data_IF_562592831908
#
_entry.id   IF_562592831908
#
_cell.length_a   1.000
_cell.length_b   1.000
_cell.length_c   1.000
_cell.angle_alpha   90.00
_cell.angle_beta   90.00
_cell.angle_gamma   90.00
#
_symmetry.space_group_name_H-M   'P 1'
#
loop_
_entity.id
_entity.type
_entity.pdbx_description
1 polymer ?
#
# COMPACT_ATOMS: atom_id res chain seq x y z
N UNK A 1 -17.11 -17.27 24.44
CA UNK A 1 -18.39 -16.74 24.84
C UNK A 1 -18.66 -15.79 24.74
N UNK A 2 -20.13 -15.46 24.79
CA UNK A 2 -21.02 -13.81 25.07
C UNK A 2 -20.81 -13.36 26.63
N UNK A 3 -20.20 -11.66 26.52
CA UNK A 3 -20.20 -11.49 27.78
C UNK A 3 -21.34 -11.17 28.14
N UNK A 4 -22.56 -10.42 27.29
CA UNK A 4 -23.96 -10.28 27.82
C UNK A 4 -25.04 -11.33 27.04
N UNK A 5 -25.16 -12.72 27.68
CA UNK A 5 -26.61 -13.27 26.70
C UNK A 5 -27.63 -12.64 27.16
N UNK A 6 -28.08 -12.07 27.80
CA UNK A 6 -29.21 -11.55 28.07
C UNK A 6 -29.94 -10.43 27.80
N UNK A 7 -28.95 -9.84 27.11
CA UNK A 7 -29.23 -8.22 26.59
C UNK A 7 -29.79 -8.16 24.59
N UNK A 8 -30.80 -7.57 24.51
CA UNK A 8 -31.21 -7.76 22.98
C UNK A 8 -29.75 -7.18 22.33
N UNK A 9 -29.98 -7.22 20.92
CA UNK A 9 -29.03 -6.19 20.07
C UNK A 9 -29.12 -4.86 20.32
N UNK A 10 -30.09 -4.11 20.59
CA UNK A 10 -30.24 -2.58 20.69
C UNK A 10 -29.78 -1.98 22.02
N UNK A 11 -29.94 -3.30 23.10
CA UNK A 11 -29.24 -2.77 24.53
C UNK A 11 -27.92 -2.69 24.21
N UNK A 12 -26.89 -4.14 24.00
CA UNK A 12 -25.87 -3.86 23.30
C UNK A 12 -25.23 -2.91 22.96
N UNK A 13 -25.70 -2.19 21.88
CA UNK A 13 -25.71 -1.27 20.79
C UNK A 13 -25.33 -0.24 21.69
N UNK A 14 -26.44 0.35 22.63
CA UNK A 14 -26.36 1.42 23.27
C UNK A 14 -24.87 1.05 24.98
N UNK A 15 -24.74 -0.15 24.79
CA UNK A 15 -24.02 -0.22 26.49
C UNK A 15 -22.59 -0.02 26.38
N UNK A 16 -22.19 -0.67 25.11
CA UNK A 16 -21.39 -0.56 23.84
C UNK A 16 -20.96 0.96 23.97
N UNK A 17 -21.91 1.58 22.98
CA UNK A 17 -21.24 2.99 22.59
C UNK A 17 -21.05 2.46 20.69
N UNK A 18 -21.31 1.29 20.36
CA UNK A 18 -21.12 1.49 19.23
C UNK A 18 -22.39 0.38 17.93
N UNK A 19 -22.56 1.29 17.02
CA UNK A 19 -23.67 0.77 15.73
C UNK A 19 -24.04 -0.50 15.87
N UNK A 20 -25.29 -0.55 16.07
CA UNK A 20 -26.21 -1.43 15.28
C UNK A 20 -25.30 -3.06 14.73
N UNK A 21 -24.65 -2.34 13.87
CA UNK A 21 -24.37 -3.01 12.74
C UNK A 21 -22.96 -4.05 13.10
N UNK A 22 -22.11 -3.83 13.78
CA UNK A 22 -20.66 -4.23 14.87
C UNK A 22 -21.44 -4.68 16.01
N UNK A 23 -22.62 -4.58 16.60
CA UNK A 23 -23.35 -5.29 17.83
C UNK A 23 -23.82 -6.42 16.95
N UNK A 24 -24.34 -6.62 16.12
CA UNK A 24 -24.51 -7.98 15.12
C UNK A 24 -23.78 -8.52 14.99
N UNK A 25 -22.59 -8.06 14.58
CA UNK A 25 -21.60 -8.65 14.13
C UNK A 25 -20.91 -9.36 15.12
N UNK A 26 -20.67 -8.84 16.51
CA UNK A 26 -19.85 -9.65 17.58
C UNK A 26 -21.15 -10.33 18.10
N UNK A 27 -22.27 -10.57 17.98
CA UNK A 27 -23.36 -11.59 18.23
C UNK A 27 -22.70 -13.21 17.80
N UNK A 28 -22.90 -12.71 16.47
CA UNK A 28 -23.01 -13.74 15.16
C UNK A 28 -20.93 -14.77 15.23
N UNK A 29 -19.94 -13.38 15.42
CA UNK A 29 -18.45 -13.51 15.67
C UNK A 29 -17.95 -12.54 16.92
N UNK A 30 -17.34 -13.35 17.74
CA UNK A 30 -16.58 -12.50 18.74
C UNK A 30 -14.95 -11.97 18.19
N UNK A 31 -14.80 -12.85 17.27
CA UNK A 31 -13.37 -11.89 16.04
C UNK A 31 -14.12 -11.22 14.79
N UNK A 32 -13.74 -9.91 15.07
CA UNK A 32 -13.90 -8.97 13.94
C UNK A 32 -14.00 -9.56 12.57
N UNK A 33 -14.49 -9.56 11.32
CA UNK A 33 -14.07 -9.81 10.37
C UNK A 33 -12.56 -9.07 10.09
N UNK A 34 -11.64 -9.35 9.07
CA UNK A 34 -10.29 -8.87 8.84
C UNK A 34 -10.86 -7.96 8.39
N UNK A 35 -9.84 -6.44 8.28
CA UNK A 35 -10.10 -5.06 7.91
C UNK A 35 -10.24 -4.99 6.36
N UNK A 36 -10.91 -4.70 5.48
CA UNK A 36 -10.61 -4.52 4.00
C UNK A 36 -9.44 -4.21 3.78
N UNK A 37 -9.07 -4.62 3.06
CA UNK A 37 -7.07 -3.94 2.55
C UNK A 37 -7.52 -3.01 1.34
N UNK A 38 -7.04 -1.44 1.73
CA UNK A 38 -7.39 -0.59 0.55
C UNK A 38 -6.69 -1.06 -0.92
N UNK A 39 -7.52 -1.43 -1.50
CA UNK A 39 -6.70 -1.59 -3.05
C UNK A 39 -6.68 -0.62 -4.17
N UNK A 40 -5.37 -0.47 -4.42
CA UNK A 40 -4.62 0.62 -5.19
C UNK A 40 -4.20 1.44 -4.58
N UNK A 41 -2.80 1.50 -4.16
CA UNK A 41 -2.20 2.73 -4.09
C UNK A 41 -2.11 3.18 -5.98
N UNK A 42 -1.73 4.28 -6.06
CA UNK A 42 -1.85 4.73 -7.56
C UNK A 42 -2.55 4.66 -8.56
N UNK A 43 -4.07 4.36 -8.20
CA UNK A 43 -5.11 4.00 -9.13
C UNK A 43 -4.79 5.11 -10.35
N UNK A 44 -5.01 6.58 -9.92
CA UNK A 44 -4.73 7.74 -10.81
C UNK A 44 -3.54 7.30 -12.04
N UNK A 45 -2.32 6.99 -11.23
CA UNK A 45 -1.47 6.66 -12.38
C UNK A 45 -1.12 5.34 -13.20
N UNK A 46 -2.47 4.50 -12.46
CA UNK A 46 -2.24 3.35 -13.46
C UNK A 46 -2.42 3.40 -14.57
N UNK A 47 -2.72 4.09 -15.26
CA UNK A 47 -2.31 4.63 -17.00
C UNK A 47 -1.06 4.55 -17.34
N UNK A 48 -0.08 5.15 -16.59
CA UNK A 48 1.08 6.35 -16.68
C UNK A 48 2.30 5.08 -16.10
N UNK A 49 1.33 4.31 -15.71
CA UNK A 49 2.89 3.24 -14.69
C UNK A 49 3.80 2.72 -15.57
N UNK A 50 3.13 2.39 -17.08
CA UNK A 50 3.99 1.71 -17.83
C UNK A 50 5.29 2.67 -18.67
N UNK A 51 4.84 4.31 -19.29
CA UNK A 51 5.72 5.16 -19.78
C UNK A 51 6.67 5.88 -18.40
N UNK A 52 6.26 5.27 -16.95
CA UNK A 52 6.84 6.13 -15.99
C UNK A 52 7.93 5.22 -15.56
N UNK A 53 7.76 3.42 -15.78
CA UNK A 53 8.59 2.57 -16.18
C UNK A 53 9.85 2.74 -17.10
N UNK A 54 9.70 2.86 -18.36
CA UNK A 54 10.42 3.30 -19.67
C UNK A 54 11.74 4.02 -19.32
N UNK A 55 10.73 5.44 -18.81
CA UNK A 55 12.13 6.17 -18.22
C UNK A 55 12.87 5.92 -17.32
N UNK A 56 12.09 5.48 -15.92
CA UNK A 56 13.38 4.93 -15.47
C UNK A 56 14.12 3.80 -15.43
N UNK A 57 14.22 3.08 -16.18
CA UNK A 57 14.86 2.20 -17.16
C UNK A 57 16.08 3.04 -17.79
N UNK A 58 15.68 4.19 -19.02
CA UNK A 58 16.05 4.90 -18.88
C UNK A 58 17.57 5.29 -18.46
N UNK A 59 17.07 6.16 -17.31
CA UNK A 59 17.44 6.81 -16.04
C UNK A 59 18.58 5.91 -15.55
N UNK A 60 19.03 4.57 -15.52
CA UNK A 60 19.46 3.62 -15.16
C UNK A 60 20.78 3.68 -15.91
N UNK A 61 20.69 3.99 -16.88
CA UNK A 61 22.04 4.01 -18.32
C UNK A 61 22.34 5.24 -17.95
N UNK A 62 21.97 6.70 -17.32
CA UNK A 62 22.06 7.34 -17.83
C UNK A 62 23.51 8.27 -16.69
N UNK A 63 24.07 8.72 -16.86
CA UNK A 63 25.10 9.18 -15.64
C UNK A 63 24.52 9.89 -14.64
N UNK A 64 24.94 10.34 -13.52
CA UNK A 64 24.11 10.48 -12.50
C UNK A 64 23.43 12.21 -12.43
N UNK A 65 24.01 13.34 -13.55
CA UNK A 65 23.17 14.35 -13.68
C UNK A 65 22.30 14.32 -14.93
N UNK A 66 21.94 13.13 -15.56
CA UNK A 66 21.12 13.58 -16.58
C UNK A 66 19.97 12.73 -16.39
N UNK A 67 19.97 11.82 -15.18
CA UNK A 67 18.92 11.56 -14.74
C UNK A 67 17.64 12.08 -14.69
N UNK A 68 16.70 12.10 -15.03
CA UNK A 68 15.34 12.41 -14.42
C UNK A 68 15.08 12.59 -13.29
N UNK A 69 14.57 13.80 -13.17
CA UNK A 69 13.61 14.13 -11.46
C UNK A 69 12.50 14.15 -11.80
N UNK A 70 11.15 13.83 -10.45
CA UNK A 70 9.96 13.46 -10.76
C UNK A 70 9.24 14.56 -11.52
N UNK A 71 9.56 15.75 -11.49
CA UNK A 71 9.09 17.35 -11.72
C UNK A 71 9.52 17.00 -13.15
N UNK A 72 10.61 16.31 -14.37
CA UNK A 72 10.35 16.05 -15.58
C UNK A 72 9.31 14.96 -16.03
N UNK A 73 9.77 14.05 -14.81
CA UNK A 73 9.20 13.07 -15.56
C UNK A 73 7.14 13.14 -15.43
N UNK A 74 6.97 13.95 -14.51
CA UNK A 74 5.54 14.76 -14.72
C UNK A 74 5.39 15.38 -15.73
N UNK A 75 6.05 16.31 -15.89
CA UNK A 75 6.30 17.07 -17.36
C UNK A 75 6.09 16.61 -18.58
N UNK A 76 6.60 15.38 -18.38
CA UNK A 76 7.01 14.68 -19.60
C UNK A 76 5.97 13.73 -19.84
N UNK A 77 5.15 12.82 -19.02
CA UNK A 77 3.76 12.64 -19.18
C UNK A 77 2.60 13.44 -19.41
N UNK A 78 3.14 15.12 -19.06
CA UNK A 78 1.87 15.80 -19.55
C UNK A 78 2.35 16.27 -21.15
N UNK A 79 3.28 16.36 -21.52
CA UNK A 79 4.04 16.50 -22.76
C UNK A 79 3.61 15.44 -23.77
N UNK A 80 3.91 13.95 -23.75
CA UNK A 80 4.07 12.91 -24.93
C UNK A 80 2.73 12.39 -24.64
N UNK A 81 2.11 12.40 -23.73
CA UNK A 81 0.81 11.79 -23.18
C UNK A 81 -0.11 11.89 -22.42
N UNK A 82 -0.56 13.20 -22.96
CA UNK A 82 -1.52 13.86 -22.63
C UNK A 82 -2.17 13.73 -21.26
N UNK A 83 -1.20 13.19 -19.94
CA UNK A 83 -1.54 12.56 -18.82
C UNK A 83 -1.58 13.73 -17.90
N UNK A 84 -2.36 14.88 -17.43
CA UNK A 84 -2.17 16.04 -16.80
C UNK A 84 -2.64 15.63 -15.46
N UNK A 85 -3.58 14.22 -15.13
CA UNK A 85 -3.94 13.63 -13.91
C UNK A 85 -2.49 13.14 -12.87
N UNK A 86 -1.56 13.24 -13.17
CA UNK A 86 -0.59 12.79 -12.27
C UNK A 86 -0.12 14.03 -11.33
N UNK A 87 -0.69 14.02 -10.42
CA UNK A 87 0.38 14.65 -9.48
C UNK A 87 1.16 14.47 -8.95
N UNK A 88 2.27 15.47 -8.29
CA UNK A 88 3.61 15.54 -8.04
C UNK A 88 4.19 14.55 -7.32
N UNK A 89 3.10 14.28 -6.09
CA UNK A 89 3.54 14.03 -4.45
C UNK A 89 2.43 12.28 -5.10
N UNK A 90 1.83 12.02 -6.12
CA UNK A 90 1.80 10.51 -6.49
C UNK A 90 2.79 9.82 -7.45
N UNK A 91 3.41 10.57 -8.61
CA UNK A 91 4.68 10.32 -9.13
C UNK A 91 5.83 10.54 -8.38
N UNK A 92 6.32 10.80 -7.88
CA UNK A 92 7.33 11.16 -6.55
C UNK A 92 7.02 9.62 -5.47
N UNK A 93 5.94 9.09 -4.88
CA UNK A 93 5.60 8.48 -4.06
C UNK A 93 5.94 7.06 -5.09
N UNK A 94 5.51 6.76 -6.31
CA UNK A 94 5.07 5.57 -6.93
C UNK A 94 7.19 5.74 -7.40
N UNK A 95 7.77 6.66 -7.81
CA UNK A 95 9.17 7.15 -8.41
C UNK A 95 10.08 6.29 -7.14
N UNK A 96 9.79 6.10 -5.75
CA UNK A 96 10.55 6.62 -4.83
C UNK A 96 10.30 4.58 -4.64
N UNK A 97 9.11 4.43 -4.71
CA UNK A 97 9.00 2.63 -4.66
C UNK A 97 9.75 1.93 -5.46
N UNK A 98 9.42 2.41 -7.15
CA UNK A 98 9.86 1.74 -7.77
C UNK A 98 11.07 2.06 -8.49
N UNK A 99 11.74 3.09 -8.16
CA UNK A 99 13.62 2.88 -8.78
C UNK A 99 14.32 2.18 -8.32
N UNK A 100 14.24 1.86 -6.56
CA UNK A 100 15.37 0.59 -6.66
C UNK A 100 14.62 -0.67 -6.68
N UNK A 101 13.72 -0.95 -7.31
CA UNK A 101 13.06 -2.17 -7.73
C UNK A 101 13.30 -2.04 -9.41
N UNK A 102 13.82 -1.20 -10.09
CA UNK A 102 13.90 -1.14 -11.24
C UNK A 102 15.35 -1.48 -11.36
N UNK A 103 15.96 -0.59 -10.72
CA UNK A 103 17.49 -0.90 -10.33
C UNK A 103 18.48 -2.49 -9.79
N UNK A 104 17.44 -2.94 -8.83
CA UNK A 104 17.36 -4.09 -8.54
C UNK A 104 17.15 -5.02 -9.98
N UNK A 105 16.48 -5.23 -10.89
CA UNK A 105 16.23 -5.51 -11.80
C UNK A 105 17.42 -5.40 -12.96
N UNK A 106 17.89 -4.43 -13.08
CA UNK A 106 18.37 -4.10 -14.43
C UNK A 106 20.24 -4.48 -13.54
N UNK A 107 20.47 -4.71 -11.97
CA UNK A 107 22.01 -5.09 -11.84
C UNK A 107 21.57 -6.74 -11.77
N UNK A 108 20.45 -7.68 -12.46
CA UNK A 108 21.06 -8.89 -12.50
C UNK A 108 20.14 -9.63 -13.22
N UNK A 109 20.35 -10.23 -14.19
CA UNK A 109 19.75 -11.73 -14.66
C UNK A 109 20.41 -12.61 -13.34
N UNK A 110 19.32 -12.84 -12.12
CA UNK A 110 19.56 -14.35 -11.27
C UNK A 110 19.55 -13.59 -9.83
N UNK A 111 17.81 -14.14 -9.60
CA UNK A 111 17.67 -14.66 -8.51
C UNK A 111 17.24 -13.95 -7.29
N UNK A 112 15.48 -13.38 -7.26
CA UNK A 112 15.17 -12.11 -6.22
C UNK A 112 14.84 -13.67 -5.47
N UNK A 113 15.43 -13.30 -3.68
CA UNK A 113 14.39 -13.56 -3.09
C UNK A 113 13.64 -13.24 -2.96
N UNK A 114 12.48 -13.22 -2.81
CA UNK A 114 10.80 -12.75 -2.63
C UNK A 114 10.93 -11.55 -1.03
N UNK A 115 10.30 -10.25 -0.96
CA UNK A 115 9.94 -9.99 0.57
C UNK A 115 9.46 -10.60 0.92
N UNK A 116 9.74 -10.88 2.06
CA UNK A 116 8.66 -11.66 3.38
C UNK A 116 7.85 -10.74 3.55
N UNK A 117 6.59 -11.04 3.83
CA UNK A 117 5.33 -9.84 4.27
C UNK A 117 5.88 -9.47 5.85
N UNK A 118 5.15 -8.04 5.60
CA UNK A 118 4.93 -7.70 6.99
C UNK A 118 3.91 -8.36 7.89
N UNK A 119 4.98 -9.02 8.76
CA UNK A 119 4.42 -8.77 10.48
C UNK A 119 3.60 -10.21 11.19
N UNK A 120 3.91 -11.34 11.34
CA UNK A 120 2.91 -11.90 12.21
C UNK A 120 3.98 -11.96 13.38
N UNK A 121 3.61 -11.73 14.67
CA UNK A 121 4.28 -12.62 15.61
C UNK A 121 5.21 -12.36 16.64
N UNK A 122 5.54 -11.31 17.28
CA UNK A 122 6.48 -11.31 18.36
C UNK A 122 6.00 -12.33 19.05
N UNK A 123 6.62 -13.64 19.69
CA UNK A 123 6.05 -14.28 21.14
C UNK A 123 6.99 -13.32 21.74
N UNK A 124 6.21 -12.99 22.94
CA UNK A 124 6.88 -12.50 23.91
C UNK A 124 7.70 -13.46 24.79
N UNK A 125 8.63 -13.24 25.06
CA UNK A 125 9.52 -14.27 26.24
C UNK A 125 9.77 -12.98 27.37
N UNK A 126 8.99 -13.34 28.47
CA UNK A 126 9.60 -12.35 30.00
C UNK A 126 10.70 -13.25 30.50
N UNK A 127 11.53 -12.14 31.12
CA UNK A 127 12.35 -12.75 31.88
C UNK A 127 12.17 -13.51 32.83
N UNK A 128 13.06 -14.47 33.80
CA UNK A 128 12.97 -15.00 35.08
C UNK A 128 14.68 -15.85 34.63
N UNK A 129 15.32 -15.74 36.17
CA UNK A 129 15.53 -14.38 37.01
C UNK A 129 17.26 -14.36 36.91
#
# INVERSE_FOLDING_TARGET
>A
MRLDPSLPQRALAKKYGVHRRPARQAIASAIPPPRKVPRRKFRILAPAVGWIDAMLREDLRAPRKQKHTVERIVQRLAEEHDFDQASYSSARNYVRERRPEIAAEGAGTGQHPRRPGLGEGRPAVLPDR
#
